data_IF_992370637903
#
_entry.id   IF_992370637903
#
_cell.length_a   1.000
_cell.length_b   1.000
_cell.length_c   1.000
_cell.angle_alpha   90.00
_cell.angle_beta   90.00
_cell.angle_gamma   90.00
#
_symmetry.space_group_name_H-M   'P 1'
#
loop_
_entity.id
_entity.type
_entity.pdbx_description
1 polymer ?
#
# COMPACT_ATOMS: atom_id res chain seq x y z
N UNK A 1 9.24 9.24 -11.13
CA UNK A 1 8.46 10.37 -10.25
C UNK A 1 7.42 9.42 -9.51
N UNK A 2 6.87 9.38 -8.25
CA UNK A 2 6.06 8.64 -8.15
C UNK A 2 4.82 10.15 -7.70
N UNK A 3 3.69 9.56 -8.22
CA UNK A 3 2.53 10.59 -8.96
C UNK A 3 1.46 10.17 -7.95
N UNK A 4 0.30 10.81 -7.12
CA UNK A 4 -0.73 10.10 -7.02
C UNK A 4 -1.80 9.80 -7.62
N UNK A 5 -2.27 8.54 -7.27
CA UNK A 5 -2.85 7.52 -7.61
C UNK A 5 -2.07 6.22 -8.30
N UNK A 6 -0.81 6.67 -8.41
CA UNK A 6 -0.31 4.99 -8.65
C UNK A 6 -0.15 4.40 -7.91
N UNK A 7 -0.15 3.25 -8.52
CA UNK A 7 0.03 2.13 -7.91
C UNK A 7 1.42 1.47 -7.31
N UNK A 8 1.76 1.36 -5.93
CA UNK A 8 2.70 1.01 -5.67
C UNK A 8 2.99 -0.31 -5.16
N UNK A 9 3.84 -1.16 -4.96
CA UNK A 9 4.24 -2.73 -3.96
C UNK A 9 5.23 -1.97 -2.85
N UNK A 10 5.25 -3.06 -2.22
CA UNK A 10 6.35 -2.95 -1.26
C UNK A 10 6.45 -4.77 -0.77
N UNK A 11 7.58 -5.27 0.09
CA UNK A 11 8.22 -6.50 0.18
C UNK A 11 7.25 -6.71 1.51
N UNK A 12 7.48 -6.31 2.44
CA UNK A 12 7.00 -6.42 3.85
C UNK A 12 6.00 -5.46 4.14
N UNK A 13 4.98 -6.03 5.06
CA UNK A 13 4.11 -5.19 5.46
C UNK A 13 4.35 -3.93 6.79
N UNK A 14 5.22 -4.63 7.47
CA UNK A 14 6.31 -3.82 8.03
C UNK A 14 6.71 -2.18 7.96
N UNK A 15 7.09 -2.22 6.75
CA UNK A 15 6.66 -0.89 6.00
C UNK A 15 5.88 -0.26 6.05
N UNK A 16 4.27 -0.58 6.22
CA UNK A 16 3.49 0.41 6.35
C UNK A 16 3.24 0.93 8.49
N UNK A 17 3.34 2.03 8.05
CA UNK A 17 2.94 2.91 9.30
C UNK A 17 1.59 3.66 8.80
N UNK A 18 0.94 3.86 9.72
CA UNK A 18 -0.31 4.79 10.32
C UNK A 18 -0.22 5.62 11.34
N UNK A 19 -0.89 6.84 11.15
CA UNK A 19 -1.04 7.82 12.51
C UNK A 19 -2.05 6.91 13.44
N UNK A 20 -3.27 6.26 12.99
CA UNK A 20 -3.58 4.96 13.74
C UNK A 20 -3.44 3.44 13.79
N UNK A 21 -4.06 2.62 14.47
CA UNK A 21 -3.79 1.46 14.38
C UNK A 21 -4.59 1.35 13.11
N UNK A 22 -3.94 0.36 12.20
CA UNK A 22 -4.71 -0.37 11.24
C UNK A 22 -5.83 -1.20 11.68
N UNK A 23 -7.09 -0.79 10.82
CA UNK A 23 -8.50 -2.05 10.98
C UNK A 23 -8.01 -3.10 10.84
N UNK A 24 -8.26 -4.31 11.47
CA UNK A 24 -7.94 -5.32 11.43
C UNK A 24 -8.54 -6.25 10.28
N UNK A 25 -9.23 -5.28 9.27
CA UNK A 25 -9.29 -6.45 8.00
C UNK A 25 -8.11 -6.08 6.90
N UNK A 26 -7.12 -5.10 7.15
CA UNK A 26 -5.95 -4.99 6.56
C UNK A 26 -4.91 -6.09 7.16
N UNK A 27 -4.98 -6.69 7.85
CA UNK A 27 -3.99 -7.87 8.44
C UNK A 27 -4.57 -9.32 7.86
N UNK A 28 -5.87 -9.29 8.20
CA UNK A 28 -6.64 -10.66 7.60
C UNK A 28 -6.94 -10.49 5.65
N UNK A 29 -6.92 -9.69 5.22
CA UNK A 29 -7.07 -9.27 3.38
C UNK A 29 -6.27 -8.59 3.27
N UNK A 30 -4.92 -7.63 3.48
CA UNK A 30 -4.51 -7.12 2.85
C UNK A 30 -3.17 -7.19 2.35
N UNK A 31 -2.53 -8.02 1.39
CA UNK A 31 -1.32 -8.80 1.50
C UNK A 31 0.05 -7.96 0.81
N UNK A 32 1.27 -8.06 0.25
CA UNK A 32 2.23 -7.41 -0.18
C UNK A 32 2.00 -7.34 -1.89
N UNK A 33 1.56 -8.44 -2.06
CA UNK A 33 0.83 -9.31 -3.88
C UNK A 33 -0.02 -7.98 -4.37
N UNK A 34 -0.71 -7.01 -3.38
CA UNK A 34 -1.51 -6.56 -3.73
C UNK A 34 -1.16 -4.54 -3.71
N UNK A 35 -1.28 -3.80 -4.56
CA UNK A 35 -0.97 -2.83 -4.49
C UNK A 35 -1.40 -1.89 -3.24
N UNK A 36 -0.97 -0.89 -3.36
CA UNK A 36 -0.81 0.38 -2.39
C UNK A 36 -1.30 1.59 -3.44
N UNK A 37 -2.43 2.19 -3.35
CA UNK A 37 -2.52 3.38 -3.98
C UNK A 37 -2.09 4.84 -3.49
N UNK A 38 -1.25 5.72 -3.77
CA UNK A 38 -0.79 6.52 -3.68
C UNK A 38 -1.84 7.91 -3.69
N UNK A 39 -2.02 8.32 -2.42
CA UNK A 39 -2.92 9.39 -1.72
C UNK A 39 -2.07 10.67 -2.54
N UNK A 40 -3.29 11.60 -2.67
CA UNK A 40 -2.97 13.18 -3.02
C UNK A 40 -2.46 14.03 -1.46
N UNK A 41 -1.73 13.31 -0.46
CA UNK A 41 -1.79 13.82 0.27
C UNK A 41 -0.43 14.75 0.89
N UNK A 42 -0.05 15.44 1.74
CA UNK A 42 1.12 15.96 1.85
C UNK A 42 2.34 15.11 2.41
N UNK A 43 3.39 14.59 1.59
CA UNK A 43 4.47 14.01 2.07
C UNK A 43 4.91 14.65 3.43
N UNK A 44 4.74 13.40 4.24
CA UNK A 44 5.74 13.81 5.86
C UNK A 44 7.06 12.90 6.06
N UNK A 45 8.00 13.81 6.09
CA UNK A 45 9.03 13.06 6.46
C UNK A 45 9.57 12.18 5.67
N UNK A 46 9.65 12.21 4.41
CA UNK A 46 9.99 11.74 3.12
C UNK A 46 9.26 10.35 3.22
N UNK A 47 7.92 10.06 3.98
CA UNK A 47 7.04 9.06 3.33
C UNK A 47 6.34 9.41 2.22
N UNK A 48 5.72 8.31 1.82
CA UNK A 48 4.64 8.28 0.83
C UNK A 48 3.57 8.11 1.16
N UNK A 49 2.27 8.98 1.23
CA UNK A 49 1.10 8.64 1.87
C UNK A 49 0.25 7.75 0.85
N UNK A 50 -0.01 6.26 1.30
CA UNK A 50 -1.15 5.73 0.81
C UNK A 50 -2.36 4.95 1.09
N UNK A 51 -3.26 4.82 0.26
CA UNK A 51 -4.64 4.16 0.76
C UNK A 51 -4.51 2.35 0.28
N UNK A 52 -4.64 1.88 1.85
CA UNK A 52 -4.90 0.60 1.48
C UNK A 52 -6.51 -0.08 0.65
N UNK A 53 -6.94 -0.67 0.16
CA UNK A 53 -8.08 -1.17 -0.65
C UNK A 53 -8.38 -2.83 0.16
N UNK A 54 -9.20 -2.79 0.62
CA UNK A 54 -10.15 -4.13 1.30
C UNK A 54 -10.70 -4.69 0.06
N UNK A 55 -11.57 -5.66 0.15
CA UNK A 55 -12.52 -6.60 -0.36
C UNK A 55 -14.33 -5.56 -0.38
N UNK A 56 -14.61 -5.07 0.30
CA UNK A 56 -15.77 -4.35 0.08
C UNK A 56 -15.28 -2.48 -0.48
N UNK A 57 -16.32 -1.93 -0.49
CA UNK A 57 -15.84 -0.44 -1.16
C UNK A 57 -15.78 0.22 0.23
N UNK A 58 -16.14 0.17 1.05
CA UNK A 58 -16.22 0.72 2.41
C UNK A 58 -14.43 0.28 2.98
N UNK A 59 -13.78 -0.73 2.69
CA UNK A 59 -12.57 -0.93 3.32
C UNK A 59 -11.44 -0.33 2.92
N UNK A 60 -11.27 0.87 3.45
CA UNK A 60 -10.33 1.98 3.05
C UNK A 60 -9.54 2.15 4.26
N UNK A 61 -8.48 2.23 4.25
CA UNK A 61 -7.35 2.76 5.19
C UNK A 61 -6.50 3.77 4.64
N UNK A 62 -6.17 4.43 5.53
CA UNK A 62 -4.87 5.26 4.79
C UNK A 62 -3.56 4.76 5.81
N UNK A 63 -2.50 4.67 5.31
CA UNK A 63 -1.14 4.15 5.62
C UNK A 63 -0.17 5.40 4.95
N UNK A 64 1.25 5.37 5.34
CA UNK A 64 2.31 5.85 4.96
C UNK A 64 3.27 4.94 4.60
N UNK A 65 4.23 4.82 3.76
CA UNK A 65 5.35 4.16 3.32
C UNK A 65 6.16 4.97 2.95
N UNK A 66 7.85 4.18 3.64
CA UNK A 66 9.24 4.70 2.67
C UNK A 66 9.50 4.88 1.52
N UNK A 67 9.66 5.56 0.62
CA UNK A 67 10.08 5.47 -0.74
C UNK A 67 11.46 4.19 -1.24
N UNK A 68 12.19 4.18 -0.02
CA UNK A 68 12.76 2.79 0.05
C UNK A 68 12.64 1.24 -0.05
N UNK A 69 11.45 1.31 0.82
CA UNK A 69 10.72 -0.62 0.68
C UNK A 69 9.73 -0.43 -0.60
N UNK A 70 9.64 0.28 -1.65
CA UNK A 70 9.06 0.11 -2.68
C UNK A 70 9.50 -0.37 -3.63
N UNK A 71 8.66 -1.55 -4.26
CA UNK A 71 9.37 -2.26 -5.50
C UNK A 71 8.30 -2.33 -6.53
N UNK A 72 9.02 -2.58 -7.31
CA UNK A 72 8.68 -2.95 -8.92
C UNK A 72 7.38 -3.87 -8.70
N UNK A 73 6.23 -3.68 -9.13
CA UNK A 73 5.62 -5.00 -9.42
C UNK A 73 6.27 -5.88 -10.16
N UNK A 74 6.54 -6.87 -9.80
CA UNK A 74 6.59 -8.56 -10.38
C UNK A 74 5.81 -8.84 -10.46
N UNK A 75 5.66 -9.31 -11.78
CA UNK A 75 4.31 -9.93 -12.35
C UNK A 75 3.94 -11.75 -11.90
N UNK A 76 3.86 -11.55 -10.76
CA UNK A 76 3.96 -12.96 -9.68
C UNK A 76 3.07 -14.02 -10.24
N UNK A 77 2.73 -14.23 -11.11
CA UNK A 77 1.93 -15.08 -11.93
C UNK A 77 0.78 -14.85 -12.90
N UNK A 78 1.30 -14.36 -14.45
CA UNK A 78 0.51 -14.55 -15.42
C UNK A 78 0.54 -15.78 -15.56
N UNK A 79 -0.31 -16.80 -15.18
CA UNK A 79 -1.21 -18.17 -15.76
C UNK A 79 -0.10 -19.17 -15.81
N UNK A 80 -0.05 -20.75 -14.64
CA UNK A 80 -0.01 -21.16 -14.01
C UNK A 80 -0.96 -22.12 -13.77
N UNK A 81 -1.28 -23.05 -15.10
CA UNK A 81 -2.45 -24.06 -15.11
C UNK A 81 -3.80 -23.87 -14.79
#
# INVERSE_FOLDING_TARGET
>A
MIRPHDLIWISDRSALSADQALPEWVSQQWRTSLPLVVRRDVQSNGRIPVGIRGMKRSQRAAAWVSAEAIRPHSDAGVFGE
#
